data_IF_766293731347
#
_entry.id   IF_766293731347
#
_cell.length_a   1.000
_cell.length_b   1.000
_cell.length_c   1.000
_cell.angle_alpha   90.00
_cell.angle_beta   90.00
_cell.angle_gamma   90.00
#
_symmetry.space_group_name_H-M   'P 1'
#
loop_
_entity.id
_entity.type
_entity.pdbx_description
1 polymer ?
#
# COMPACT_ATOMS: atom_id res chain seq x y z
N UNK A 1 -18.62 -33.62 12.02
CA UNK A 1 -17.08 -34.31 11.29
C UNK A 1 -16.96 -33.89 9.66
N UNK A 2 -17.02 -32.02 9.37
CA UNK A 2 -16.60 -31.76 8.29
C UNK A 2 -16.08 -30.47 7.84
N UNK A 3 -14.49 -30.63 9.18
CA UNK A 3 -13.31 -29.58 8.78
C UNK A 3 -12.68 -29.89 7.42
N UNK A 4 -12.74 -29.04 6.03
CA UNK A 4 -12.17 -29.23 5.04
C UNK A 4 -12.39 -27.68 4.40
N UNK A 5 -10.70 -27.33 3.90
CA UNK A 5 -9.86 -26.60 3.94
C UNK A 5 -10.51 -25.11 3.59
N UNK A 6 -9.64 -24.30 4.73
CA UNK A 6 -9.32 -22.98 4.63
C UNK A 6 -8.20 -22.86 3.69
N UNK A 7 -8.57 -22.34 2.80
CA UNK A 7 -7.25 -22.07 1.84
C UNK A 7 -6.91 -20.57 2.66
N UNK A 8 -5.89 -20.56 3.40
CA UNK A 8 -4.55 -19.56 3.83
C UNK A 8 -4.42 -18.23 2.89
N UNK A 9 -5.18 -17.30 2.56
CA UNK A 9 -4.65 -16.04 2.08
C UNK A 9 -4.35 -15.19 3.21
N UNK A 10 -3.30 -14.68 3.11
CA UNK A 10 -2.74 -13.68 4.05
C UNK A 10 -3.40 -12.39 4.25
N UNK A 11 -3.28 -11.83 5.63
CA UNK A 11 -4.72 -11.32 6.46
C UNK A 11 -3.96 -9.39 6.54
N UNK A 12 -2.79 -8.87 6.21
CA UNK A 12 -2.80 -7.80 6.71
C UNK A 12 -2.01 -6.76 5.36
N UNK A 13 -0.96 -6.44 5.10
CA UNK A 13 -0.38 -5.63 3.94
C UNK A 13 -0.61 -6.17 2.52
N UNK A 14 -0.39 -7.49 3.02
CA UNK A 14 -0.92 -8.50 1.51
C UNK A 14 -2.26 -8.89 0.87
N UNK A 15 -3.02 -8.25 1.85
CA UNK A 15 -4.63 -7.81 1.33
C UNK A 15 -4.83 -7.11 0.79
N UNK A 16 -3.54 -6.01 0.33
CA UNK A 16 -3.84 -5.33 -1.12
C UNK A 16 -3.34 -5.92 -2.06
N UNK A 17 -2.76 -7.26 -1.20
CA UNK A 17 -1.83 -8.03 -2.84
C UNK A 17 -2.44 -9.56 -2.47
N UNK A 18 -3.78 -9.87 -3.11
CA UNK A 18 -4.63 -10.93 -2.96
C UNK A 18 -3.55 -12.04 -3.73
N UNK A 19 -3.08 -13.48 -2.76
CA UNK A 19 -2.22 -14.17 -3.82
C UNK A 19 -3.14 -14.78 -4.52
N UNK A 20 -2.71 -14.82 -5.82
CA UNK A 20 -3.65 -15.30 -6.42
C UNK A 20 -2.28 -16.85 -7.16
N UNK A 21 -3.74 -17.88 -6.34
CA UNK A 21 -3.30 -19.34 -6.25
C UNK A 21 -2.82 -19.81 -7.61
N UNK A 22 -1.29 -20.04 -8.01
CA UNK A 22 -0.47 -20.58 -9.10
C UNK A 22 -1.20 -21.63 -9.30
N UNK A 23 -1.80 -21.90 -10.64
CA UNK A 23 -1.82 -22.73 -11.98
C UNK A 23 -0.37 -22.81 -12.50
N UNK A 24 -0.37 -24.25 -12.66
CA UNK A 24 1.13 -24.63 -13.29
C UNK A 24 1.15 -24.03 -14.44
N UNK A 25 2.22 -23.59 -14.78
CA UNK A 25 2.33 -22.87 -16.41
C UNK A 25 1.91 -23.24 -17.49
N UNK A 26 1.05 -22.87 -18.43
CA UNK A 26 1.58 -23.32 -19.59
C UNK A 26 2.27 -22.09 -20.55
N UNK A 27 3.23 -22.57 -20.50
CA UNK A 27 3.97 -21.65 -21.67
C UNK A 27 3.14 -21.50 -22.95
N UNK A 28 2.90 -19.98 -22.97
CA UNK A 28 2.25 -19.26 -23.83
C UNK A 28 3.21 -17.92 -24.52
N UNK A 29 3.89 -18.08 -25.17
CA UNK A 29 4.66 -16.72 -25.63
C UNK A 29 3.43 -16.05 -26.93
N UNK A 30 2.80 -14.79 -25.63
CA UNK A 30 2.81 -13.42 -26.58
C UNK A 30 2.79 -12.54 -25.69
N UNK A 31 3.52 -11.03 -26.10
CA UNK A 31 3.50 -10.14 -25.35
C UNK A 31 2.21 -9.70 -24.81
N UNK A 32 1.69 -10.07 -23.92
CA UNK A 32 0.79 -9.23 -23.41
C UNK A 32 0.92 -7.76 -23.32
N UNK A 33 0.18 -6.97 -24.01
CA UNK A 33 0.89 -5.76 -23.93
C UNK A 33 -0.13 -5.30 -23.13
N UNK A 34 0.47 -4.33 -21.68
CA UNK A 34 -0.12 -3.71 -20.79
C UNK A 34 -1.16 -2.69 -21.36
N UNK A 35 -2.45 -3.02 -21.09
CA UNK A 35 -3.65 -2.14 -21.34
C UNK A 35 -3.35 -1.44 -20.70
N UNK A 36 -2.64 -0.08 -20.75
CA UNK A 36 -2.59 0.82 -19.12
C UNK A 36 -4.58 1.42 -19.72
N UNK A 37 -5.14 1.67 -18.77
CA UNK A 37 -6.40 2.53 -18.70
C UNK A 37 -6.11 3.49 -18.79
N UNK A 38 -6.91 4.09 -20.28
CA UNK A 38 -6.87 5.62 -20.97
C UNK A 38 -6.86 6.59 -19.89
N UNK A 39 -5.26 7.20 -19.46
CA UNK A 39 -5.64 8.59 -18.69
C UNK A 39 -4.65 7.84 -17.22
N UNK A 40 -4.21 6.73 -17.00
CA UNK A 40 -3.64 6.45 -15.77
C UNK A 40 -2.41 6.77 -16.20
N UNK A 41 -2.00 7.70 -15.17
CA UNK A 41 -0.45 8.24 -15.25
C UNK A 41 -0.65 9.08 -13.46
N UNK A 42 1.19 9.26 -13.05
CA UNK A 42 1.38 9.82 -12.36
C UNK A 42 1.38 11.08 -12.62
N UNK A 43 0.66 12.22 -11.64
CA UNK A 43 0.54 13.54 -11.97
C UNK A 43 1.87 14.52 -11.10
N UNK A 44 2.24 15.66 -11.19
CA UNK A 44 3.21 16.37 -10.00
C UNK A 44 2.22 16.58 -9.08
N UNK A 45 2.57 16.45 -7.92
CA UNK A 45 2.18 17.13 -6.36
C UNK A 45 1.66 18.37 -6.73
N UNK A 46 0.41 18.62 -5.69
CA UNK A 46 0.23 20.29 -5.96
C UNK A 46 1.37 20.93 -4.97
N UNK A 47 1.69 22.12 -5.60
CA UNK A 47 2.65 22.66 -4.98
C UNK A 47 2.46 23.32 -3.47
N UNK A 48 1.24 23.13 -2.83
CA UNK A 48 1.57 23.35 -1.50
C UNK A 48 1.38 22.17 -0.69
N UNK A 49 1.85 21.10 -1.15
CA UNK A 49 1.83 20.02 -1.02
C UNK A 49 3.45 19.36 -0.29
N UNK A 50 3.83 19.08 0.73
CA UNK A 50 5.38 19.08 1.37
C UNK A 50 5.69 17.39 2.50
N UNK A 51 6.09 16.46 1.47
CA UNK A 51 6.04 15.62 2.62
C UNK A 51 7.12 15.69 3.49
N UNK A 52 6.75 15.19 5.03
CA UNK A 52 7.98 15.79 5.87
C UNK A 52 9.09 15.15 5.50
N UNK A 53 10.07 15.83 6.38
CA UNK A 53 11.28 15.50 6.18
C UNK A 53 11.69 13.88 7.40
N UNK A 54 10.88 14.14 8.24
CA UNK A 54 10.76 12.66 9.29
C UNK A 54 9.34 12.72 10.06
N UNK A 55 8.71 11.93 9.67
CA UNK A 55 7.62 11.42 10.27
C UNK A 55 7.48 9.98 10.81
N UNK A 56 6.84 9.99 12.13
CA UNK A 56 5.91 8.15 12.38
C UNK A 56 4.54 8.37 12.40
N UNK A 57 3.73 7.75 11.70
CA UNK A 57 2.42 7.31 12.02
C UNK A 57 2.36 6.06 12.82
N UNK A 58 1.19 6.23 14.01
CA UNK A 58 1.09 4.51 14.46
C UNK A 58 -0.35 4.41 14.19
N UNK A 59 -0.56 3.44 13.89
CA UNK A 59 -2.18 3.65 13.80
C UNK A 59 -2.62 2.01 14.51
N UNK A 60 -3.82 2.11 15.42
CA UNK A 60 -4.52 0.90 16.05
C UNK A 60 -4.86 0.15 14.51
N UNK A 61 -5.40 -1.45 14.67
CA UNK A 61 -5.84 -2.29 13.26
C UNK A 61 -6.92 -2.97 14.07
N UNK A 62 -8.30 -2.75 13.92
CA UNK A 62 -9.39 -3.48 13.85
C UNK A 62 -9.98 -4.21 12.94
N UNK A 63 -10.11 -5.49 13.34
CA UNK A 63 -10.15 -6.74 12.31
C UNK A 63 -11.86 -7.15 12.93
N UNK A 64 -12.88 -7.10 12.23
CA UNK A 64 -14.48 -7.44 12.69
C UNK A 64 -14.39 -6.49 13.89
N UNK A 65 -13.96 -5.52 14.30
CA UNK A 65 -14.61 -4.93 15.72
C UNK A 65 -13.15 -5.33 16.70
N UNK A 66 -12.65 -6.33 16.57
CA UNK A 66 -11.76 -6.93 17.26
C UNK A 66 -10.08 -6.12 16.71
N UNK A 67 -9.67 -5.55 18.22
CA UNK A 67 -8.10 -5.35 17.93
C UNK A 67 -7.31 -6.04 17.31
N UNK A 68 -6.86 -6.21 16.46
CA UNK A 68 -6.19 -7.27 15.13
C UNK A 68 -4.24 -6.40 15.91
N UNK A 69 -3.80 -5.58 16.47
CA UNK A 69 -2.89 -5.49 15.93
C UNK A 69 -2.12 -3.76 16.03
N UNK A 70 -1.04 -3.35 15.87
CA UNK A 70 -0.30 -1.91 14.95
C UNK A 70 0.06 -2.31 13.51
N UNK A 71 0.10 -1.00 13.22
CA UNK A 71 0.27 -0.64 11.96
C UNK A 71 1.42 0.70 12.03
N UNK A 72 2.53 0.52 11.67
CA UNK A 72 3.32 2.36 11.53
C UNK A 72 3.48 2.47 10.24
N UNK A 73 3.78 4.17 9.84
CA UNK A 73 4.56 4.61 8.91
C UNK A 73 5.43 5.71 8.88
N UNK A 74 6.63 5.34 8.82
CA UNK A 74 7.74 5.80 8.93
C UNK A 74 8.23 6.54 7.26
N UNK A 75 8.05 7.82 7.57
CA UNK A 75 8.82 8.59 6.58
C UNK A 75 10.19 9.06 6.86
N UNK A 76 11.28 9.13 6.14
CA UNK A 76 12.65 9.83 6.03
C UNK A 76 13.20 10.59 4.59
N UNK A 77 13.05 11.84 4.62
CA UNK A 77 13.15 12.17 3.05
C UNK A 77 14.43 13.28 3.34
N UNK A 78 15.08 13.45 2.13
CA UNK A 78 16.41 14.47 1.86
C UNK A 78 15.73 14.66 0.74
N UNK A 79 16.83 15.79 -0.15
CA UNK A 79 16.41 16.40 -1.34
C UNK A 79 16.31 15.35 -2.87
N UNK A 80 16.93 14.06 -2.59
CA UNK A 80 17.31 13.49 -3.45
C UNK A 80 16.05 11.82 -3.44
N UNK A 81 15.53 11.44 -2.58
CA UNK A 81 14.78 10.38 -2.33
C UNK A 81 14.16 10.59 -1.00
N UNK A 82 12.89 9.85 -1.39
CA UNK A 82 12.48 9.67 -0.15
C UNK A 82 12.24 8.05 0.68
N UNK A 83 12.50 7.33 1.86
CA UNK A 83 12.25 6.23 2.53
C UNK A 83 11.19 6.45 3.10
N UNK A 84 10.48 5.32 2.77
CA UNK A 84 8.87 4.97 3.62
C UNK A 84 9.05 3.49 3.77
N UNK A 85 8.61 3.61 5.33
CA UNK A 85 8.81 2.00 6.00
C UNK A 85 7.38 1.99 6.79
N UNK A 86 7.14 0.96 6.53
CA UNK A 86 6.06 0.71 6.81
C UNK A 86 5.97 -0.97 7.79
N UNK A 87 5.42 -1.03 8.72
CA UNK A 87 5.51 -2.58 9.74
C UNK A 87 4.17 -2.88 10.04
N UNK A 88 3.70 -3.71 10.51
CA UNK A 88 1.98 -4.46 10.71
C UNK A 88 2.86 -5.60 11.46
N UNK A 89 2.12 -5.36 13.18
CA UNK A 89 2.19 -6.90 13.99
C UNK A 89 0.44 -6.58 14.68
N UNK A 90 0.29 -7.99 14.16
CA UNK A 90 -0.65 -9.05 15.33
C UNK A 90 -0.46 -9.02 16.61
N UNK A 91 -1.45 -8.56 17.31
CA UNK A 91 -1.55 -8.53 18.77
C UNK A 91 -2.85 -9.55 19.21
N UNK A 92 -2.70 -9.63 20.85
CA UNK A 92 -3.71 -10.04 21.62
C UNK A 92 -4.41 -11.82 20.94
N UNK A 93 -5.49 -11.89 21.02
CA UNK A 93 -6.14 -13.03 20.57
C UNK A 93 -5.75 -13.22 18.86
N UNK A 94 -5.96 -12.48 17.89
CA UNK A 94 -5.73 -12.43 16.75
C UNK A 94 -4.40 -13.20 16.39
N UNK A 95 -3.02 -12.54 16.77
CA UNK A 95 -2.38 -13.08 16.62
C UNK A 95 -1.67 -14.66 17.00
N UNK A 96 -2.78 -15.09 18.06
CA UNK A 96 -2.56 -16.81 18.10
C UNK A 96 -3.69 -17.42 17.13
N UNK A 97 -4.48 -16.67 16.89
CA UNK A 97 -4.95 -17.08 15.28
C UNK A 97 -4.27 -17.19 13.89
N UNK A 98 -3.95 -16.25 13.95
CA UNK A 98 -3.40 -15.88 12.20
C UNK A 98 -1.93 -14.57 13.19
N UNK A 99 -1.30 -14.81 12.81
CA UNK A 99 0.20 -14.33 13.35
C UNK A 99 0.91 -13.20 12.10
N UNK A 100 1.03 -12.20 12.24
CA UNK A 100 1.36 -11.12 11.12
C UNK A 100 2.46 -10.28 11.58
N UNK A 101 3.59 -10.48 10.92
CA UNK A 101 4.84 -9.43 10.75
C UNK A 101 5.29 -9.64 9.74
N UNK A 102 4.84 -7.96 9.29
CA UNK A 102 4.99 -7.60 8.00
C UNK A 102 6.11 -6.16 8.32
N UNK A 103 6.96 -5.98 7.00
CA UNK A 103 7.43 -5.37 6.73
C UNK A 103 7.90 -4.57 5.51
N UNK A 104 7.42 -3.06 4.75
CA UNK A 104 7.79 -3.00 3.68
C UNK A 104 8.67 -1.68 3.67
N UNK A 105 9.81 -1.59 2.83
CA UNK A 105 10.49 -0.24 2.84
C UNK A 105 10.31 -0.15 1.30
N UNK A 106 9.78 1.11 0.80
CA UNK A 106 10.17 1.67 0.20
C UNK A 106 11.11 2.71 -0.86
N UNK A 107 11.54 2.88 -1.58
CA UNK A 107 12.21 4.11 -1.50
C UNK A 107 12.08 5.15 -3.23
N UNK A 108 11.58 6.39 -2.96
CA UNK A 108 11.01 7.03 -3.68
C UNK A 108 11.47 8.15 -3.95
N UNK A 109 11.33 8.71 -5.39
CA UNK A 109 11.51 10.04 -5.72
C UNK A 109 10.53 11.33 -4.75
N UNK A 110 10.76 11.85 -4.05
CA UNK A 110 9.95 13.09 -3.17
C UNK A 110 8.99 13.73 -4.16
N UNK A 111 9.78 13.79 -5.49
CA UNK A 111 8.97 14.98 -6.01
C UNK A 111 7.88 14.31 -7.06
N UNK A 112 8.04 13.25 -7.56
CA UNK A 112 7.03 12.61 -8.30
C UNK A 112 6.57 11.31 -7.52
N UNK A 113 6.62 11.12 -6.74
CA UNK A 113 6.64 9.38 -6.18
C UNK A 113 6.84 8.54 -6.79
N UNK A 114 7.43 8.08 -7.92
CA UNK A 114 7.99 7.32 -8.69
C UNK A 114 8.97 6.16 -7.49
N UNK A 115 8.47 5.20 -7.62
CA UNK A 115 9.04 4.17 -6.78
C UNK A 115 10.10 3.45 -7.28
N UNK A 116 11.53 3.76 -6.77
CA UNK A 116 12.85 2.78 -7.20
C UNK A 116 13.47 1.80 -6.71
N UNK A 117 13.03 1.53 -5.42
CA UNK A 117 13.06 0.01 -4.98
C UNK A 117 11.91 -0.27 -3.80
N UNK A 118 11.38 -1.52 -3.84
CA UNK A 118 10.86 -2.03 -3.04
C UNK A 118 11.72 -2.88 -2.28
N UNK A 119 11.15 -3.45 -0.84
CA UNK A 119 11.68 -4.41 0.37
C UNK A 119 10.79 -4.75 0.69
N UNK A 120 9.84 -5.85 0.85
CA UNK A 120 9.14 -6.74 1.52
C UNK A 120 9.71 -7.75 2.45
N UNK A 121 9.56 -8.16 3.40
CA UNK A 121 9.45 -8.95 3.97
C UNK A 121 7.82 -9.18 4.84
N UNK A 122 7.94 -10.60 4.68
CA UNK A 122 6.58 -10.96 5.06
C UNK A 122 6.49 -12.66 5.76
N UNK A 123 6.18 -12.13 7.51
CA UNK A 123 5.51 -13.55 7.68
C UNK A 123 3.62 -13.54 8.23
N UNK A 124 3.30 -14.17 7.54
CA UNK A 124 1.98 -14.14 7.37
C UNK A 124 1.47 -16.13 7.50
N UNK A 125 0.84 -16.26 9.33
CA UNK A 125 0.85 -17.47 9.70
C UNK A 125 2.09 -18.51 8.96
N UNK A 126 1.42 -19.54 7.89
CA UNK A 126 2.63 -20.59 7.40
C UNK A 126 3.46 -19.69 6.48
N UNK A 127 3.16 -18.74 6.23
CA UNK A 127 4.18 -18.05 4.46
C UNK A 127 5.02 -16.73 5.17
N UNK A 128 6.34 -17.51 4.40
CA UNK A 128 7.64 -16.57 4.89
C UNK A 128 7.93 -16.61 3.64
N UNK A 129 7.91 -14.86 3.44
CA UNK A 129 8.86 -14.30 2.26
C UNK A 129 9.72 -13.16 2.43
N UNK A 130 10.80 -12.95 1.83
CA UNK A 130 11.66 -11.95 1.30
C UNK A 130 10.98 -11.46 0.02
N UNK A 131 10.75 -10.21 -0.76
CA UNK A 131 10.93 -9.85 -2.08
C UNK A 131 11.40 -8.60 -2.31
N UNK A 132 12.22 -8.30 -2.93
CA UNK A 132 12.38 -7.09 -3.68
C UNK A 132 12.51 -6.64 -4.86
N UNK A 133 12.37 -5.97 -5.28
CA UNK A 133 11.89 -5.57 -6.70
C UNK A 133 12.76 -3.53 -7.02
N UNK A 134 13.76 -3.58 -7.89
CA UNK A 134 14.13 -3.12 -8.25
C UNK A 134 13.27 -2.26 -10.04
N UNK A 135 13.31 -1.02 -10.24
CA UNK A 135 12.43 -0.24 -11.04
C UNK A 135 13.01 0.52 -11.94
N UNK A 136 13.74 -0.09 -13.31
CA UNK A 136 14.43 0.91 -14.11
C UNK A 136 13.21 1.19 -15.44
N UNK A 137 13.55 2.58 -15.07
CA UNK A 137 12.45 3.20 -15.94
C UNK A 137 13.30 3.79 -17.09
N UNK A 138 14.49 3.47 -17.73
CA UNK A 138 15.44 3.60 -18.75
C UNK A 138 15.17 2.78 -19.32
N UNK A 139 14.72 1.03 -19.28
CA UNK A 139 14.16 0.14 -20.09
C UNK A 139 12.88 -0.36 -19.86
N UNK A 140 12.00 0.61 -19.08
CA UNK A 140 10.76 0.43 -18.97
C UNK A 140 10.60 -0.79 -18.06
N UNK A 141 11.55 -1.41 -17.35
CA UNK A 141 11.16 -2.75 -16.67
C UNK A 141 11.32 -2.66 -15.18
N UNK A 142 10.66 -3.67 -14.30
CA UNK A 142 11.04 -4.19 -12.83
C UNK A 142 11.07 -4.82 -12.69
N UNK A 143 12.39 -5.44 -11.67
CA UNK A 143 13.72 -6.79 -11.46
C UNK A 143 12.82 -7.17 -10.42
N UNK A 144 12.01 -8.24 -9.93
CA UNK A 144 11.89 -8.97 -8.98
C UNK A 144 12.26 -10.19 -8.64
N UNK A 145 12.99 -10.21 -7.28
CA UNK A 145 13.24 -11.77 -6.44
C UNK A 145 12.57 -11.71 -4.77
N UNK A 146 12.02 -12.74 -5.46
CA UNK A 146 11.13 -13.44 -3.82
C UNK A 146 11.68 -14.68 -3.89
N UNK A 147 12.30 -14.63 -2.47
CA UNK A 147 12.64 -15.97 -1.75
C UNK A 147 11.85 -16.03 -0.92
N UNK A 148 11.39 -18.02 -0.75
CA UNK A 148 10.75 -17.96 0.31
C UNK A 148 11.54 -19.04 1.65
N UNK A 149 11.54 -18.52 2.81
CA UNK A 149 12.34 -18.29 3.71
C UNK A 149 11.86 -20.00 4.11
N UNK A 150 10.85 -20.44 4.03
CA UNK A 150 10.59 -21.70 4.66
C UNK A 150 11.00 -22.70 3.82
N UNK A 151 10.76 -22.48 2.64
CA UNK A 151 11.27 -23.94 1.24
C UNK A 151 12.81 -23.64 0.72
N UNK A 152 13.38 -22.18 1.35
CA UNK A 152 14.37 -22.38 0.61
C UNK A 152 14.28 -21.90 -1.38
N UNK A 153 13.13 -21.57 -1.92
CA UNK A 153 13.07 -21.61 -3.25
C UNK A 153 13.14 -20.37 -3.51
N UNK A 154 13.89 -19.65 -4.18
CA UNK A 154 14.47 -18.85 -4.99
C UNK A 154 13.32 -18.33 -6.02
N UNK A 155 12.77 -17.16 -6.45
CA UNK A 155 11.86 -17.11 -7.84
C UNK A 155 12.39 -15.32 -7.88
N UNK A 156 12.46 -15.35 -9.35
CA UNK A 156 12.81 -13.89 -9.84
C UNK A 156 11.90 -14.10 -11.58
N UNK A 157 11.43 -12.24 -11.93
CA UNK A 157 10.60 -12.23 -12.53
C UNK A 157 10.79 -10.95 -13.17
N UNK A 158 10.95 -10.81 -14.40
CA UNK A 158 10.80 -9.14 -14.74
C UNK A 158 9.25 -8.85 -15.43
N UNK A 159 8.84 -7.52 -15.31
CA UNK A 159 7.84 -7.18 -15.60
C UNK A 159 8.13 -5.65 -16.20
N UNK A 160 7.13 -5.50 -17.15
CA UNK A 160 6.88 -4.32 -17.85
C UNK A 160 6.43 -3.23 -17.31
N UNK A 161 6.96 -2.28 -16.99
CA UNK A 161 6.26 -1.27 -16.15
C UNK A 161 5.98 0.20 -17.07
N UNK A 162 4.89 1.14 -16.82
CA UNK A 162 4.92 2.57 -16.88
C UNK A 162 6.21 3.22 -16.72
N UNK A 163 6.26 4.45 -17.31
CA UNK A 163 7.27 5.31 -17.01
C UNK A 163 7.40 6.03 -15.68
N UNK A 164 6.49 5.87 -14.90
CA UNK A 164 6.20 6.34 -13.17
C UNK A 164 5.48 5.35 -12.95
N UNK A 165 5.60 4.56 -11.49
CA UNK A 165 4.51 3.60 -10.90
C UNK A 165 4.99 4.30 -9.18
N UNK A 166 3.98 4.25 -8.56
CA UNK A 166 4.07 4.34 -6.95
C UNK A 166 3.86 2.93 -6.33
N UNK A 167 4.23 3.10 -5.71
CA UNK A 167 4.34 1.66 -4.94
C UNK A 167 3.02 1.70 -3.78
N UNK A 168 2.57 0.76 -2.86
CA UNK A 168 1.23 0.91 -2.16
C UNK A 168 1.37 1.88 -1.11
N UNK A 169 2.60 1.71 -0.21
CA UNK A 169 2.25 2.52 0.62
C UNK A 169 2.57 3.79 0.33
N UNK A 170 3.69 4.23 -0.42
CA UNK A 170 3.39 5.59 -0.82
C UNK A 170 2.69 6.31 -1.52
N UNK A 171 1.88 5.19 -2.28
CA UNK A 171 0.51 5.67 -2.69
C UNK A 171 -0.88 6.72 -2.17
N UNK A 172 -0.37 6.10 -0.97
CA UNK A 172 -1.18 7.21 0.29
C UNK A 172 -0.46 8.55 0.63
N UNK A 173 0.22 8.72 0.26
CA UNK A 173 1.26 9.91 0.31
C UNK A 173 1.18 10.40 -1.40
N UNK A 174 1.22 10.10 -2.11
CA UNK A 174 0.77 10.42 -3.59
C UNK A 174 -0.48 11.11 -3.42
N UNK A 175 -1.36 10.14 -3.00
CA UNK A 175 -3.11 10.36 -2.68
C UNK A 175 -2.84 12.17 -2.34
N UNK A 176 -2.38 11.51 -0.69
CA UNK A 176 -2.28 12.88 -0.26
C UNK A 176 -1.69 14.56 -0.22
N UNK A 177 -0.70 14.23 -1.42
CA UNK A 177 -0.24 15.42 -2.49
C UNK A 177 -1.00 15.63 -3.41
N UNK A 178 -2.01 15.19 -3.90
CA UNK A 178 -2.78 15.84 -5.04
C UNK A 178 -3.85 16.98 -4.26
N UNK A 179 -4.53 17.43 -4.98
CA UNK A 179 -5.90 18.22 -4.66
C UNK A 179 -6.85 17.75 -4.69
N UNK A 180 -6.92 17.59 -3.08
CA UNK A 180 -8.24 16.75 -2.67
C UNK A 180 -9.21 17.24 -3.06
N UNK A 181 -10.03 17.67 -4.13
CA UNK A 181 -11.00 18.41 -4.03
C UNK A 181 -12.63 17.44 -4.59
N UNK A 182 -13.71 17.55 -3.30
CA UNK A 182 -14.71 17.07 -3.87
C UNK A 182 -14.96 16.87 -5.18
N UNK A 183 -15.61 15.44 -5.84
CA UNK A 183 -15.95 15.18 -6.84
C UNK A 183 -14.71 14.96 -7.94
N UNK A 184 -13.54 15.19 -7.23
CA UNK A 184 -12.34 14.95 -8.38
C UNK A 184 -12.06 13.55 -8.33
N UNK A 185 -11.68 13.04 -9.40
CA UNK A 185 -10.88 11.77 -9.48
C UNK A 185 -9.46 11.46 -10.21
N UNK A 186 -8.52 11.16 -10.03
CA UNK A 186 -7.18 10.47 -10.66
C UNK A 186 -7.27 9.12 -10.31
N UNK A 187 -6.61 8.72 -11.97
CA UNK A 187 -5.97 7.08 -11.85
C UNK A 187 -4.91 7.09 -12.43
N UNK A 188 -3.81 6.27 -11.32
CA UNK A 188 -2.50 5.68 -11.36
C UNK A 188 -1.89 4.58 -11.43
N UNK A 189 -0.78 4.38 -11.82
CA UNK A 189 -0.09 3.69 -11.78
C UNK A 189 0.28 2.62 -10.21
N UNK A 190 0.22 1.69 -9.78
CA UNK A 190 0.25 1.38 -8.60
C UNK A 190 1.14 -0.02 -8.49
N UNK A 191 2.60 -0.21 -8.01
CA UNK A 191 2.96 -1.82 -8.46
C UNK A 191 2.85 -2.06 -6.75
N UNK A 192 2.57 -3.79 -6.54
CA UNK A 192 2.46 -4.20 -5.37
C UNK A 192 3.67 -5.32 -4.47
N UNK A 193 5.08 -4.83 -6.02
CA UNK A 193 6.04 -5.47 -5.59
C UNK A 193 6.31 -6.80 -6.64
N UNK A 194 5.65 -6.36 -7.80
CA UNK A 194 5.26 -7.38 -8.62
C UNK A 194 4.38 -7.39 -9.91
N UNK A 195 3.33 -7.26 -10.29
CA UNK A 195 2.51 -6.52 -11.11
C UNK A 195 2.05 -5.26 -10.84
N UNK A 196 2.10 -4.25 -12.06
CA UNK A 196 1.32 -3.17 -11.64
C UNK A 196 -0.08 -3.30 -12.51
N UNK A 197 -1.25 -2.19 -10.81
CA UNK A 197 -2.44 -2.24 -11.23
C UNK A 197 -2.60 -0.35 -11.38
N UNK A 198 -3.70 0.05 -12.36
CA UNK A 198 -4.13 0.95 -11.90
C UNK A 198 -5.00 1.15 -11.09
N UNK A 199 -4.86 1.92 -10.17
CA UNK A 199 -5.96 2.54 -9.17
C UNK A 199 -6.55 3.86 -9.35
N UNK A 200 -7.62 4.10 -9.34
CA UNK A 200 -8.61 5.45 -9.50
C UNK A 200 -8.96 5.36 -7.98
N UNK A 201 -8.88 6.61 -7.52
CA UNK A 201 -9.10 7.53 -7.14
C UNK A 201 -10.13 8.38 -6.95
N UNK A 202 -11.07 8.47 -5.79
CA UNK A 202 -12.30 9.71 -6.06
C UNK A 202 -12.47 10.22 -4.96
N UNK A 203 -12.66 11.62 -4.85
CA UNK A 203 -12.75 12.24 -3.55
C UNK A 203 -14.40 12.68 -3.42
N UNK A 204 -14.78 11.92 -2.06
CA UNK A 204 -16.18 11.45 -2.03
C UNK A 204 -16.75 12.98 -1.33
N UNK A 205 -15.80 14.44 -0.28
CA UNK A 205 -16.59 14.86 0.34
C UNK A 205 -15.69 14.66 1.67
N UNK A 206 -15.82 15.77 2.12
CA UNK A 206 -15.43 16.02 4.01
C UNK A 206 -16.54 15.96 5.07
N UNK A 207 -15.98 15.26 5.96
CA UNK A 207 -17.13 15.30 6.84
C UNK A 207 -15.81 14.86 7.90
N UNK A 208 -16.44 15.57 9.51
CA UNK A 208 -16.06 15.40 10.45
C UNK A 208 -15.68 13.51 11.46
N UNK A 209 -14.95 13.43 11.63
CA UNK A 209 -14.10 11.95 12.06
C UNK A 209 -13.32 12.07 13.72
N UNK A 210 -13.97 11.55 14.38
CA UNK A 210 -12.84 10.80 15.45
C UNK A 210 -11.58 9.70 15.39
N UNK A 211 -10.98 9.47 15.67
CA UNK A 211 -9.78 8.99 15.60
C UNK A 211 -9.27 8.81 17.09
N UNK A 212 -7.98 8.02 17.33
CA UNK A 212 -7.59 8.03 18.87
C UNK A 212 -6.10 8.95 18.85
N UNK A 213 -5.41 9.55 18.12
CA UNK A 213 -5.31 10.98 18.27
C UNK A 213 -5.91 12.25 17.97
N UNK A 214 -7.43 11.86 18.08
CA UNK A 214 -8.06 13.14 17.98
C UNK A 214 -9.45 12.99 17.32
N UNK A 215 -9.74 14.53 16.82
CA UNK A 215 -11.14 14.75 16.27
C UNK A 215 -10.96 15.43 15.02
N UNK A 216 -11.24 15.44 14.16
CA UNK A 216 -10.43 16.22 12.73
C UNK A 216 -11.87 16.47 11.81
N UNK A 217 -12.10 17.83 11.41
CA UNK A 217 -12.62 17.58 9.50
C UNK A 217 -11.28 16.86 8.70
N UNK A 218 -12.09 16.26 8.05
CA UNK A 218 -11.53 15.30 6.57
C UNK A 218 -12.03 14.81 5.85
N UNK A 219 -11.09 14.95 4.48
CA UNK A 219 -11.62 14.50 3.45
C UNK A 219 -11.76 12.98 2.94
N UNK A 220 -13.05 12.43 2.75
CA UNK A 220 -12.48 11.08 2.65
C UNK A 220 -12.49 10.92 1.03
N UNK A 221 -11.31 9.85 0.82
CA UNK A 221 -11.13 9.49 -0.86
C UNK A 221 -11.14 8.08 -0.75
N UNK A 222 -12.05 7.49 -1.09
CA UNK A 222 -12.36 6.34 -2.18
C UNK A 222 -11.65 5.45 -3.17
N UNK A 223 -10.63 4.59 -2.80
CA UNK A 223 -9.52 4.02 -3.83
C UNK A 223 -9.76 2.92 -4.30
N UNK A 224 -9.79 2.11 -5.49
CA UNK A 224 -10.50 1.04 -6.00
C UNK A 224 -9.49 0.67 -7.16
N UNK A 225 -9.05 -0.90 -7.32
CA UNK A 225 -8.62 -1.35 -8.50
C UNK A 225 -9.08 -1.02 -9.47
N UNK A 226 -8.78 -0.50 -10.65
CA UNK A 226 -9.90 -0.90 -11.97
C UNK A 226 -8.77 -1.20 -13.35
N UNK A 227 -7.79 -1.68 -12.93
CA UNK A 227 -7.24 -2.86 -14.27
C UNK A 227 -6.46 -3.67 -12.92
N UNK A 228 -5.52 -4.98 -13.65
CA UNK A 228 -4.93 -5.83 -13.65
C UNK A 228 -5.41 -6.67 -12.43
N UNK A 229 -4.68 -7.57 -11.37
CA UNK A 229 -4.89 -9.07 -10.75
C UNK A 229 -5.74 -8.35 -9.70
N UNK A 230 -6.16 -7.11 -9.10
CA UNK A 230 -6.78 -6.72 -8.22
C UNK A 230 -7.90 -5.70 -8.72
N UNK A 231 -8.25 -6.13 -9.67
CA UNK A 231 -9.49 -5.56 -10.12
C UNK A 231 -10.87 -6.48 -9.52
N UNK A 232 -11.83 -5.13 -9.37
CA UNK A 232 -13.10 -5.61 -8.81
C UNK A 232 -12.75 -6.44 -7.29
N UNK A 233 -11.90 -6.47 -6.31
CA UNK A 233 -11.20 -7.56 -5.85
C UNK A 233 -11.59 -6.59 -4.28
N UNK A 234 -11.83 -5.67 -4.17
CA UNK A 234 -11.85 -4.48 -2.80
C UNK A 234 -11.86 -3.60 -3.09
N UNK A 235 -11.97 -2.79 -1.93
CA UNK A 235 -12.14 -0.88 -1.78
C UNK A 235 -11.98 -0.36 -0.73
N UNK A 236 -10.85 0.30 -0.75
CA UNK A 236 -10.15 1.31 0.16
C UNK A 236 -10.89 2.80 0.34
N UNK A 237 -11.22 3.51 1.61
CA UNK A 237 -11.50 4.15 2.10
C UNK A 237 -10.39 4.55 3.03
N UNK A 238 -9.50 6.50 2.44
CA UNK A 238 -8.96 7.10 3.33
C UNK A 238 -9.36 8.48 3.79
N UNK A 239 -9.49 8.44 5.02
CA UNK A 239 -9.56 9.89 5.89
C UNK A 239 -8.55 10.83 5.71
N UNK A 240 -8.12 11.79 5.39
CA UNK A 240 -6.88 13.06 5.13
C UNK A 240 -7.42 14.05 6.09
N UNK A 241 -6.56 14.64 6.63
CA UNK A 241 -6.75 15.73 7.34
C UNK A 241 -6.82 17.12 6.17
N UNK A 242 -8.17 17.50 6.08
CA UNK A 242 -9.20 19.01 5.49
C UNK A 242 -7.98 20.32 5.73
N UNK A 243 -6.49 20.09 5.89
CA UNK A 243 -5.51 20.93 5.60
C UNK A 243 -4.82 20.51 4.83
N UNK A 244 -3.87 21.47 4.49
CA UNK A 244 -2.50 21.12 3.45
C UNK A 244 -1.57 19.95 3.39
N UNK A 245 -1.99 19.53 5.16
CA UNK A 245 -0.42 18.20 5.30
C UNK A 245 -0.92 17.05 4.52
N UNK A 246 -2.34 16.87 4.78
CA UNK A 246 -3.45 15.94 4.11
C UNK A 246 -2.90 14.48 5.02
N UNK A 247 -3.07 14.26 6.43
CA UNK A 247 -2.27 13.24 6.98
C UNK A 247 -3.47 12.37 7.15
N UNK A 248 -2.84 11.06 6.50
CA UNK A 248 -3.98 10.01 6.70
C UNK A 248 -4.30 9.94 8.00
N UNK A 249 -5.43 9.93 8.59
CA UNK A 249 -5.76 9.47 9.82
C UNK A 249 -6.74 8.22 10.02
N UNK A 250 -7.23 8.10 9.24
CA UNK A 250 -8.21 6.48 9.03
C UNK A 250 -8.32 5.85 7.47
N UNK A 251 -7.85 4.43 7.71
CA UNK A 251 -8.01 4.04 6.32
C UNK A 251 -9.26 2.60 6.43
N UNK A 252 -9.99 2.34 6.11
CA UNK A 252 -10.79 1.39 5.47
C UNK A 252 -10.82 0.52 4.52
N UNK A 253 -10.00 -0.77 5.15
CA UNK A 253 -10.07 -1.39 3.60
C UNK A 253 -11.57 -2.44 3.52
N UNK A 254 -12.10 -3.13 2.71
CA UNK A 254 -13.23 -3.77 2.36
C UNK A 254 -12.69 -4.51 1.21
N UNK A 255 -11.88 -5.99 1.53
CA UNK A 255 -11.92 -6.85 0.40
C UNK A 255 -12.22 -8.34 0.77
N UNK A 256 -13.02 -8.66 0.16
CA UNK A 256 -13.91 -9.91 -0.16
C UNK A 256 -14.84 -9.74 1.22
N UNK A 257 -14.54 -10.53 2.16
CA UNK A 257 -15.25 -10.95 3.20
C UNK A 257 -14.22 -9.94 4.30
N UNK A 258 -13.26 -10.06 4.60
CA UNK A 258 -12.55 -9.17 5.64
C UNK A 258 -12.84 -7.11 5.08
N UNK A 259 -12.91 -6.68 6.44
CA UNK A 259 -12.73 -5.53 6.63
C UNK A 259 -11.86 -5.18 7.76
N UNK A 260 -10.94 -4.45 7.17
CA UNK A 260 -9.77 -3.97 8.23
C UNK A 260 -10.09 -2.57 8.61
N UNK A 261 -9.77 -1.71 9.28
CA UNK A 261 -9.79 -0.70 9.95
C UNK A 261 -8.49 -0.45 10.41
N UNK A 262 -7.84 1.07 10.11
CA UNK A 262 -6.58 1.83 10.48
C UNK A 262 -7.23 2.49 11.45
N UNK A 263 -7.09 3.15 12.65
CA UNK A 263 -7.03 4.72 12.83
C UNK A 263 -6.13 4.70 13.48
N UNK A 264 -5.34 6.50 13.21
CA UNK A 264 -4.30 7.11 13.66
C UNK A 264 -4.03 7.06 14.91
N UNK A 265 -3.27 6.80 16.07
CA UNK A 265 -3.25 6.89 17.51
C UNK A 265 -2.58 8.08 17.54
N UNK A 266 -0.87 8.41 17.07
CA UNK A 266 -0.28 9.13 17.44
C UNK A 266 0.90 9.47 16.56
N UNK A 267 1.00 10.68 16.17
CA UNK A 267 2.33 11.13 14.87
C UNK A 267 3.91 11.13 16.23
N UNK A 268 4.29 11.05 15.47
CA UNK A 268 5.76 11.13 16.26
C UNK A 268 6.75 11.77 15.33
N UNK A 269 7.18 12.71 15.43
CA UNK A 269 8.36 13.94 14.62
C UNK A 269 9.24 13.85 15.56
N UNK A 270 10.67 13.84 14.82
CA UNK A 270 11.51 13.98 15.57
C UNK A 270 12.27 15.09 16.04
N UNK A 271 12.53 14.87 17.38
CA UNK A 271 12.72 16.58 18.04
C UNK A 271 14.08 16.89 17.19
N UNK A 272 13.63 17.99 17.11
CA UNK A 272 15.36 18.59 16.18
C UNK A 272 16.53 19.08 16.99
N UNK A 273 17.51 18.80 16.71
CA UNK A 273 18.36 18.59 17.66
C UNK A 273 18.84 20.11 17.46
N UNK A 274 18.77 20.79 18.43
CA UNK A 274 19.39 22.20 18.59
C UNK A 274 20.86 22.41 18.83
#
# INVERSE_FOLDING_TARGET
MMLSKFTTGGLFISFLLAAVPLCPAQSANSPASIGATPGSRIIPPSPSFHLPESQTLVYSVEWHLLNAGTATVTIKRNSASAHLRSTADTSGVVNKIFRVHDIFDAEVDPRTFCTQQISKHSEEGARQIERRVHFDYHSARSHMQEDNLKTGTRRQADFDIPPCVTDVVSGFFYTASLTLAPGSSQTFPVNDGGKTTDVKIEVEGSNRIKVPYGEFQAVRVKAEPVSGPLKGKGVLWVWFTDDARHIPLQLKSKLGFATLLFQLQRVEVPKSAH
#
